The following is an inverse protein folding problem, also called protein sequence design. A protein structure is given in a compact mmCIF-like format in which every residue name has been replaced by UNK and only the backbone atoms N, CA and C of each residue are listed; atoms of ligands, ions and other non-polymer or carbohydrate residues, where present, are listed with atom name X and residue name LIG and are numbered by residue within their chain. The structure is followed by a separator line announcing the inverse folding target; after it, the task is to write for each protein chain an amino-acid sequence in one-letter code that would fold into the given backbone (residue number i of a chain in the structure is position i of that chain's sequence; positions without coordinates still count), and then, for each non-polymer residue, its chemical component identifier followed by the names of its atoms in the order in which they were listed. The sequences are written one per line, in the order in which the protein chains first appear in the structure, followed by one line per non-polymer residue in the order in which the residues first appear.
data_IF_132823058588
#
_entry.id   IF_132823058588
#
_cell.length_a   1.000
_cell.length_b   1.000
_cell.length_c   1.000
_cell.angle_alpha   90.00
_cell.angle_beta   90.00
_cell.angle_gamma   90.00
#
_symmetry.space_group_name_H-M   'P 1'
#
loop_
_entity.id
_entity.type
_entity.pdbx_description
1 polymer ?
#
# COMPACT_ATOMS: atom_id res chain seq x y z
N UNK A 1 -7.83 -13.23 21.88
CA UNK A 1 -8.16 -12.09 22.11
C UNK A 1 -9.79 -12.22 21.76
N UNK A 2 -10.83 -11.09 22.73
CA UNK A 2 -12.16 -11.41 22.85
C UNK A 2 -12.63 -10.55 21.45
N UNK A 3 -13.26 -11.33 20.60
CA UNK A 3 -13.68 -10.34 18.82
C UNK A 3 -14.39 -9.74 19.87
N UNK A 4 -14.04 -8.02 19.39
CA UNK A 4 -15.39 -6.94 19.34
C UNK A 4 -16.01 -6.74 18.40
N UNK A 5 -17.27 -6.25 18.62
CA UNK A 5 -17.55 -5.69 17.12
C UNK A 5 -18.57 -4.64 17.40
N UNK A 6 -18.70 -3.98 16.45
CA UNK A 6 -18.75 -2.61 16.44
C UNK A 6 -20.88 -2.76 15.52
N UNK A 7 -21.75 -1.64 15.34
CA UNK A 7 -22.51 -1.76 14.47
C UNK A 7 -22.31 -0.15 13.70
N UNK A 8 -22.41 -0.51 12.14
CA UNK A 8 -22.56 0.41 11.38
C UNK A 8 -24.14 1.12 11.36
N UNK A 9 -23.53 2.69 11.73
CA UNK A 9 -24.31 4.02 11.83
C UNK A 9 -24.58 4.17 10.41
N UNK A 10 -23.84 4.68 10.20
CA UNK A 10 -23.67 5.66 8.46
C UNK A 10 -23.07 5.00 7.68
N UNK A 11 -23.15 5.62 6.61
CA UNK A 11 -22.40 5.24 5.21
C UNK A 11 -22.51 6.38 4.01
N UNK A 12 -21.39 7.23 4.03
CA UNK A 12 -21.71 8.07 2.86
C UNK A 12 -20.53 8.15 2.13
N UNK A 13 -20.30 7.67 0.93
CA UNK A 13 -19.37 7.08 -0.40
C UNK A 13 -18.77 6.33 0.63
N UNK A 14 -17.04 7.04 0.75
CA UNK A 14 -16.15 5.76 1.41
C UNK A 14 -16.24 6.40 2.58
N UNK A 15 -16.51 7.12 2.94
CA UNK A 15 -16.42 6.84 4.75
C UNK A 15 -17.98 6.37 5.53
N UNK A 16 -17.99 6.09 6.63
CA UNK A 16 -18.61 4.89 7.43
C UNK A 16 -18.05 4.90 8.66
N UNK A 17 -19.45 5.67 9.39
CA UNK A 17 -18.94 5.64 10.82
C UNK A 17 -19.59 4.08 11.81
N UNK A 18 -18.80 3.83 12.53
CA UNK A 18 -19.53 2.63 13.24
C UNK A 18 -19.35 3.06 14.81
N UNK A 19 -20.20 2.18 15.33
CA UNK A 19 -20.65 2.81 16.99
C UNK A 19 -19.71 1.26 17.90
N UNK A 20 -19.06 1.27 18.89
CA UNK A 20 -18.59 0.24 19.36
C UNK A 20 -20.11 0.63 20.84
N UNK A 21 -19.36 -0.51 21.82
CA UNK A 21 -20.16 -0.27 22.93
C UNK A 21 -19.03 0.65 24.05
N UNK A 22 -19.79 0.93 24.81
CA UNK A 22 -18.52 2.03 25.67
C UNK A 22 -17.17 1.13 26.25
N UNK A 23 -15.72 1.66 26.16
CA UNK A 23 -15.12 1.25 27.15
C UNK A 23 -14.11 -0.14 25.56
N UNK A 24 -14.65 -0.28 24.76
CA UNK A 24 -14.55 -0.91 23.02
C UNK A 24 -14.03 -0.13 21.93
N UNK A 25 -14.02 0.74 22.16
CA UNK A 25 -13.52 1.81 20.71
C UNK A 25 -12.29 1.65 20.39
N UNK A 26 -12.05 1.16 19.39
CA UNK A 26 -10.97 1.12 18.57
C UNK A 26 -9.93 1.96 18.54
N UNK A 27 -8.37 1.59 18.73
CA UNK A 27 -7.57 3.01 18.33
C UNK A 27 -7.69 3.29 16.86
N UNK A 28 -7.33 4.45 17.02
CA UNK A 28 -6.68 5.21 15.44
C UNK A 28 -5.89 4.25 14.57
N UNK A 29 -5.94 4.52 13.13
CA UNK A 29 -5.93 3.19 12.45
C UNK A 29 -5.82 1.93 12.13
N UNK A 30 -6.46 1.34 13.37
CA UNK A 30 -6.72 -0.16 13.28
C UNK A 30 -8.10 -0.57 12.04
N UNK A 31 -7.80 -1.89 11.37
CA UNK A 31 -8.61 -1.89 10.50
C UNK A 31 -9.79 -3.24 10.92
N UNK A 32 -10.84 -2.57 10.84
CA UNK A 32 -12.16 -3.13 11.28
C UNK A 32 -12.70 -4.10 9.44
N UNK A 33 -13.48 -5.27 9.75
CA UNK A 33 -14.07 -5.90 8.91
C UNK A 33 -15.34 -5.66 8.85
N UNK A 34 -16.22 -6.05 7.62
CA UNK A 34 -17.84 -5.64 7.58
C UNK A 34 -18.01 -6.35 6.70
N UNK A 35 -19.23 -7.55 6.66
CA UNK A 35 -19.42 -8.60 5.25
C UNK A 35 -20.97 -7.98 5.38
N UNK A 36 -20.53 -7.57 3.67
CA UNK A 36 -21.79 -7.06 3.25
C UNK A 36 -23.09 -8.51 2.61
N UNK A 37 -23.97 -7.81 2.18
CA UNK A 37 -24.91 -8.64 2.07
C UNK A 37 -25.12 -10.03 1.10
N UNK A 38 -24.15 -9.55 0.12
CA UNK A 38 -23.07 -10.31 -1.15
C UNK A 38 -22.30 -11.38 -0.55
N UNK A 39 -22.24 -11.20 0.88
CA UNK A 39 -20.74 -12.30 1.23
C UNK A 39 -19.55 -11.60 1.14
N UNK A 40 -19.14 -10.37 0.39
CA UNK A 40 -17.96 -10.18 0.39
C UNK A 40 -17.86 -9.27 1.53
N UNK A 41 -16.26 -9.39 1.76
CA UNK A 41 -15.48 -8.68 3.02
C UNK A 41 -14.88 -7.24 2.53
N UNK A 42 -15.53 -6.13 3.04
CA UNK A 42 -14.94 -5.17 3.31
C UNK A 42 -14.18 -4.90 4.19
N UNK A 43 -12.81 -4.02 4.16
CA UNK A 43 -12.44 -3.40 5.20
C UNK A 43 -11.89 -2.12 5.50
N UNK A 44 -12.46 -1.98 6.55
CA UNK A 44 -12.37 -0.47 6.91
C UNK A 44 -11.19 -0.06 7.66
N UNK A 45 -10.95 1.70 7.93
CA UNK A 45 -9.67 2.08 8.51
C UNK A 45 -9.98 3.47 9.85
N UNK A 46 -9.93 2.90 10.78
CA UNK A 46 -10.25 3.63 11.72
C UNK A 46 -9.49 5.34 11.86
N UNK A 47 -10.19 6.52 11.41
CA UNK A 47 -9.41 7.60 10.99
C UNK A 47 -9.75 8.49 11.87
N UNK A 48 -10.79 8.37 12.86
CA UNK A 48 -11.44 9.48 13.71
C UNK A 48 -12.06 8.93 14.93
N UNK A 49 -11.92 9.23 16.00
CA UNK A 49 -13.17 9.09 16.70
C UNK A 49 -14.13 10.38 17.21
N UNK A 50 -15.46 10.34 16.84
CA UNK A 50 -16.62 11.37 16.48
C UNK A 50 -17.44 11.71 17.56
N UNK A 51 -16.97 10.84 18.82
CA UNK A 51 -17.88 10.91 20.35
C UNK A 51 -18.79 10.09 20.11
N UNK A 52 -19.72 10.06 20.98
CA UNK A 52 -20.98 8.95 21.45
C UNK A 52 -20.40 6.96 20.73
N UNK A 53 -19.13 7.16 21.56
CA UNK A 53 -18.52 5.56 21.15
C UNK A 53 -18.40 5.21 19.78
N UNK A 54 -18.60 6.25 18.50
CA UNK A 54 -18.72 6.15 17.47
C UNK A 54 -17.24 6.94 16.59
N UNK A 55 -16.57 5.65 16.02
CA UNK A 55 -15.55 6.04 15.10
C UNK A 55 -15.91 5.95 13.59
N UNK A 56 -15.09 6.81 12.77
CA UNK A 56 -15.34 7.32 11.39
C UNK A 56 -14.10 6.75 11.11
N UNK A 57 -14.07 5.65 9.85
CA UNK A 57 -13.60 5.05 9.07
C UNK A 57 -13.99 5.27 7.85
N UNK A 58 -12.72 5.14 6.94
CA UNK A 58 -12.71 4.96 5.36
C UNK A 58 -12.30 3.62 4.76
N UNK A 59 -13.48 2.98 3.58
CA UNK A 59 -13.11 2.06 2.87
C UNK A 59 -12.27 1.74 2.47
N UNK A 60 -11.55 0.62 2.00
CA UNK A 60 -10.77 0.31 1.57
C UNK A 60 -11.29 -0.72 0.26
N UNK A 61 -12.39 -0.75 -0.11
CA UNK A 61 -12.91 -0.46 -1.79
C UNK A 61 -14.44 0.14 -1.76
N UNK A 62 -14.91 -0.95 -2.46
CA UNK A 62 -16.48 -0.38 -3.01
C UNK A 62 -17.54 -0.32 -1.41
N UNK A 63 -17.85 0.70 -1.28
CA UNK A 63 -19.03 0.83 -0.21
C UNK A 63 -20.47 0.20 -0.88
N UNK A 64 -20.21 0.14 -2.01
CA UNK A 64 -21.68 -0.58 -2.70
C UNK A 64 -22.34 -1.94 -1.99
N UNK A 65 -23.97 -1.89 -1.92
CA UNK A 65 -23.99 -2.97 -0.81
C UNK A 65 -24.30 -2.63 0.79
N UNK A 66 -23.62 -1.50 1.04
CA UNK A 66 -23.18 -1.64 3.01
C UNK A 66 -24.48 -1.11 3.12
N UNK A 67 -25.23 -1.48 4.39
CA UNK A 67 -26.46 -0.84 5.10
C UNK A 67 -26.34 -0.69 6.97
N UNK A 68 -27.13 0.20 7.04
CA UNK A 68 -27.30 0.53 8.60
C UNK A 68 -27.15 -0.86 9.22
N UNK A 69 -26.73 -1.29 10.11
CA UNK A 69 -27.09 -2.02 11.47
C UNK A 69 -25.91 -3.50 10.91
N UNK A 70 -25.26 -3.35 9.95
CA UNK A 70 -24.58 -4.55 9.78
C UNK A 70 -23.07 -4.57 10.89
N UNK A 71 -23.00 -5.94 11.35
CA UNK A 71 -22.13 -6.16 12.31
C UNK A 71 -20.50 -5.86 11.60
N UNK A 72 -19.59 -5.19 12.62
CA UNK A 72 -18.19 -4.72 11.86
C UNK A 72 -17.64 -5.29 12.83
N UNK A 73 -16.85 -5.92 12.57
CA UNK A 73 -15.60 -6.71 13.49
C UNK A 73 -14.50 -6.05 13.94
N UNK A 74 -13.94 -5.71 14.66
CA UNK A 74 -12.91 -5.43 15.12
C UNK A 74 -11.74 -6.33 15.38
N UNK A 75 -10.40 -6.18 14.05
CA UNK A 75 -9.51 -7.00 14.38
C UNK A 75 -8.32 -7.16 15.19
N UNK A 76 -8.54 -6.11 16.14
CA UNK A 76 -7.39 -5.80 17.14
C UNK A 76 -5.76 -5.53 16.40
N UNK A 77 -5.95 -5.19 14.85
CA UNK A 77 -4.34 -5.05 14.22
C UNK A 77 -4.86 -3.92 13.11
N UNK A 78 -3.84 -2.66 12.88
CA UNK A 78 -3.80 -2.07 11.44
C UNK A 78 -4.28 -3.14 10.61
N UNK A 79 -4.21 -2.51 9.19
CA UNK A 79 -3.80 -2.89 7.99
C UNK A 79 -2.97 -3.79 8.04
N UNK A 80 -2.48 -4.98 7.78
CA UNK A 80 -1.28 -6.04 8.16
C UNK A 80 -1.35 -6.47 6.28
N UNK A 81 0.07 -6.56 5.36
CA UNK A 81 0.46 -6.74 4.25
C UNK A 81 1.62 -7.95 4.22
N UNK A 82 1.60 -8.61 3.41
CA UNK A 82 2.57 -9.79 3.33
C UNK A 82 3.75 -9.06 2.69
N UNK A 83 5.18 -9.83 3.58
CA UNK A 83 6.33 -9.68 3.63
C UNK A 83 7.19 -10.20 3.39
N UNK A 84 8.30 -10.55 2.68
CA UNK A 84 9.35 -11.24 2.74
C UNK A 84 9.56 -11.84 1.69
N UNK A 85 10.49 -12.93 1.08
CA UNK A 85 11.27 -13.04 -0.66
C UNK A 85 10.23 -13.15 -1.33
N UNK A 86 8.62 -14.12 -0.76
CA UNK A 86 7.83 -14.59 -1.16
C UNK A 86 6.88 -13.13 -2.15
N UNK A 87 7.14 -11.86 -1.65
CA UNK A 87 6.37 -10.78 -2.32
C UNK A 87 6.94 -10.71 -3.23
N UNK A 88 8.23 -10.95 -4.01
CA UNK A 88 9.19 -10.91 -5.32
C UNK A 88 8.08 -11.70 -6.07
N UNK A 89 8.39 -10.50 -7.59
CA UNK A 89 8.08 -10.87 -8.68
C UNK A 89 5.91 -10.92 -8.94
N UNK A 90 5.55 -10.27 -7.95
CA UNK A 90 4.49 -10.28 -7.91
C UNK A 90 3.43 -8.51 -7.62
N UNK A 91 2.62 -8.95 -7.56
CA UNK A 91 1.70 -7.36 -8.07
C UNK A 91 0.91 -7.62 -6.95
N UNK A 92 0.77 -6.64 -5.97
CA UNK A 92 -0.42 -6.23 -4.94
C UNK A 92 -1.30 -5.47 -4.75
N UNK A 93 -2.71 -5.42 -4.58
CA UNK A 93 -3.54 -4.21 -4.02
C UNK A 93 -3.17 -3.86 -2.46
N UNK A 94 -3.70 -3.02 -2.19
CA UNK A 94 -3.47 -2.41 -0.82
C UNK A 94 -3.34 -3.04 0.53
N UNK A 95 -4.37 -4.13 0.23
CA UNK A 95 -4.28 -5.23 1.32
C UNK A 95 -3.67 -5.99 1.03
N UNK A 96 -2.71 -6.31 0.70
CA UNK A 96 -1.55 -7.63 0.11
C UNK A 96 -2.22 -8.79 -0.87
N UNK A 97 -3.59 -8.54 -1.19
CA UNK A 97 -3.69 -9.25 -2.29
C UNK A 97 -3.40 -9.25 -3.98
N UNK A 98 -2.87 -10.47 -4.05
CA UNK A 98 -1.86 -10.42 -5.53
C UNK A 98 -3.15 -10.65 -6.46
N UNK A 99 -3.10 -9.63 -7.35
CA UNK A 99 -3.77 -9.42 -8.42
C UNK A 99 -3.14 -9.55 -10.17
N UNK A 100 -2.40 -10.77 -10.11
CA UNK A 100 -1.18 -10.78 -11.04
C UNK A 100 -1.71 -11.53 -11.80
N UNK A 101 -2.75 -12.26 -11.60
CA UNK A 101 -3.34 -13.73 -11.86
C UNK A 101 -2.22 -14.98 -12.08
N UNK A 102 -0.81 -14.53 -10.75
CA UNK A 102 0.12 -15.50 -11.16
C UNK A 102 0.18 -16.77 -10.64
N UNK A 103 -1.00 -17.17 -10.01
CA UNK A 103 -1.48 -18.31 -9.30
C UNK A 103 -1.07 -18.44 -7.61
N UNK A 104 -1.13 -19.38 -7.05
CA UNK A 104 -1.17 -19.40 -5.88
C UNK A 104 0.15 -18.83 -4.89
N UNK A 105 -0.35 -18.16 -4.08
CA UNK A 105 0.23 -17.13 -3.23
C UNK A 105 0.07 -17.22 -1.62
N UNK A 106 0.94 -18.02 -0.84
CA UNK A 106 0.95 -18.70 0.31
C UNK A 106 2.23 -17.34 0.90
N UNK A 107 1.99 -16.29 1.93
CA UNK A 107 2.89 -15.66 2.69
C UNK A 107 2.83 -16.32 3.80
N UNK A 108 4.13 -16.17 4.42
CA UNK A 108 4.62 -16.78 6.14
C UNK A 108 4.26 -15.79 6.79
N UNK A 109 4.86 -14.38 6.66
CA UNK A 109 5.05 -13.00 7.47
C UNK A 109 4.49 -12.13 7.42
N UNK A 110 3.38 -11.44 7.96
CA UNK A 110 2.30 -9.84 7.90
C UNK A 110 3.02 -8.86 8.62
N UNK A 111 3.21 -8.14 8.21
CA UNK A 111 3.75 -6.44 8.94
C UNK A 111 2.75 -5.62 8.51
N UNK A 112 2.50 -4.62 9.69
CA UNK A 112 1.60 -3.41 9.91
C UNK A 112 1.82 -2.40 8.30
N UNK A 113 1.04 -2.04 7.76
CA UNK A 113 1.60 -0.56 6.85
C UNK A 113 2.14 0.14 8.28
N UNK A 114 2.03 0.46 8.84
CA UNK A 114 2.51 1.49 9.99
C UNK A 114 3.84 1.38 10.69
N UNK A 115 4.71 1.13 10.69
CA UNK A 115 6.00 1.27 11.19
C UNK A 115 6.25 2.83 11.84
N UNK A 116 7.13 2.66 13.10
CA UNK A 116 7.69 3.69 13.47
C UNK A 116 8.94 3.86 12.72
N UNK A 117 9.57 5.24 12.55
CA UNK A 117 10.72 5.98 11.99
C UNK A 117 11.87 5.00 12.95
N UNK A 118 12.98 4.93 12.31
CA UNK A 118 14.40 3.90 13.37
C UNK A 118 14.72 5.54 14.00
N UNK A 119 15.17 5.02 15.45
CA UNK A 119 15.59 6.32 16.31
C UNK A 119 16.72 7.03 15.94
N UNK A 120 17.10 8.02 16.43
CA UNK A 120 17.73 9.02 16.08
C UNK A 120 19.31 8.69 16.15
N UNK A 121 19.16 7.70 16.96
CA UNK A 121 20.59 6.99 17.51
C UNK A 121 21.03 5.86 16.13
N UNK A 122 20.37 5.30 15.61
CA UNK A 122 20.41 4.24 14.84
C UNK A 122 20.56 4.57 13.67
N UNK A 123 20.36 6.21 13.09
CA UNK A 123 20.68 6.72 12.13
C UNK A 123 21.81 6.76 11.15
N UNK A 124 23.09 6.52 10.39
CA UNK A 124 23.82 6.89 10.12
C UNK A 124 24.03 8.26 9.68
N UNK A 125 25.27 8.62 10.41
CA UNK A 125 25.74 10.11 10.13
C UNK A 125 26.73 10.00 8.49
N UNK A 126 27.11 8.96 7.95
CA UNK A 126 27.84 9.11 6.87
C UNK A 126 27.05 9.11 5.54
N UNK A 127 27.86 10.53 5.08
CA UNK A 127 26.87 10.18 3.40
C UNK A 127 27.83 9.85 2.45
N UNK A 128 27.01 8.84 1.60
CA UNK A 128 27.88 7.96 0.40
C UNK A 128 26.69 8.19 -0.76
N UNK A 129 27.46 8.10 -1.75
CA UNK A 129 26.66 8.36 -2.91
C UNK A 129 26.22 6.97 -3.53
N UNK A 130 25.16 6.76 -3.93
CA UNK A 130 24.98 5.99 -4.87
C UNK A 130 24.52 5.95 -6.58
N UNK A 131 25.23 4.84 -6.71
CA UNK A 131 25.32 5.20 -8.26
C UNK A 131 24.42 4.55 -8.97
N UNK A 132 23.86 5.44 -9.38
CA UNK A 132 22.41 5.06 -10.27
C UNK A 132 23.15 4.45 -11.55
N UNK A 133 24.09 4.18 -12.40
CA UNK A 133 24.39 3.62 -13.60
C UNK A 133 23.98 5.19 -14.39
N UNK A 134 23.26 5.69 -14.19
CA UNK A 134 22.48 6.66 -15.23
C UNK A 134 23.40 8.02 -15.27
N UNK A 135 24.24 8.48 -16.06
CA UNK A 135 25.56 9.35 -16.28
C UNK A 135 24.74 10.83 -15.94
N UNK A 136 23.83 10.91 -16.52
CA UNK A 136 23.49 12.26 -16.28
C UNK A 136 23.20 12.78 -14.73
N UNK A 137 22.66 12.09 -14.07
CA UNK A 137 22.14 11.82 -12.81
C UNK A 137 23.51 11.67 -11.71
N UNK A 138 24.24 10.91 -12.22
CA UNK A 138 25.69 10.27 -11.18
C UNK A 138 26.71 11.62 -11.29
N UNK A 139 26.49 12.23 -12.51
CA UNK A 139 27.66 13.47 -12.99
C UNK A 139 27.19 14.56 -12.13
N UNK A 140 25.69 14.35 -12.45
CA UNK A 140 25.15 16.36 -11.90
C UNK A 140 24.36 16.85 -10.88
N UNK A 141 23.71 15.51 -10.37
CA UNK A 141 22.88 15.35 -9.77
C UNK A 141 22.56 13.83 -8.18
N UNK A 142 23.77 13.62 -7.97
CA UNK A 142 24.51 12.36 -7.58
C UNK A 142 23.26 11.82 -6.65
N UNK A 143 22.53 10.98 -6.16
CA UNK A 143 21.84 10.40 -5.08
C UNK A 143 22.34 9.80 -3.88
N UNK A 144 21.53 10.32 -2.90
CA UNK A 144 22.43 9.65 -1.79
C UNK A 144 22.04 8.38 -1.53
N UNK A 145 22.78 7.30 -0.68
CA UNK A 145 21.81 6.10 -0.19
C UNK A 145 21.21 6.34 1.43
N UNK A 146 19.55 6.29 1.35
CA UNK A 146 19.24 6.09 2.37
C UNK A 146 18.21 7.76 1.97
N UNK A 147 18.36 8.57 0.83
CA UNK A 147 17.87 10.03 0.51
C UNK A 147 16.69 9.76 -0.05
N UNK A 148 15.91 10.83 -0.08
CA UNK A 148 14.57 10.91 -0.70
C UNK A 148 15.00 11.71 -2.48
N UNK A 149 14.59 11.18 -3.32
CA UNK A 149 15.15 12.50 -4.67
C UNK A 149 13.46 12.30 -5.43
N UNK A 150 13.37 13.45 -5.92
CA UNK A 150 12.06 13.70 -7.01
C UNK A 150 12.07 14.13 -8.35
N UNK A 151 12.04 13.11 -9.23
CA UNK A 151 11.83 13.35 -10.32
C UNK A 151 10.14 13.83 -10.82
N UNK A 152 10.45 15.24 -11.36
CA UNK A 152 9.15 16.13 -11.45
C UNK A 152 9.10 16.15 -13.01
N UNK A 153 8.14 16.00 -13.36
CA UNK A 153 7.98 16.84 -15.38
C UNK A 153 6.45 16.07 -15.49
N UNK A 154 6.61 16.92 -16.77
CA UNK A 154 4.79 16.70 -17.57
C UNK A 154 4.49 15.25 -18.07
N UNK A 155 3.81 15.11 -18.48
CA UNK A 155 3.16 14.03 -19.55
C UNK A 155 4.30 13.36 -20.43
N UNK A 156 4.47 12.25 -21.13
CA UNK A 156 5.63 11.85 -22.10
C UNK A 156 7.14 12.54 -21.75
N UNK A 157 7.69 12.65 -20.99
CA UNK A 157 8.89 13.48 -20.73
C UNK A 157 9.80 12.35 -20.16
N UNK A 158 9.43 10.87 -20.05
CA UNK A 158 10.30 9.49 -19.68
C UNK A 158 10.39 9.52 -18.21
N UNK A 159 9.56 9.80 -17.61
CA UNK A 159 9.84 9.45 -15.79
C UNK A 159 9.88 8.23 -15.48
N UNK A 160 8.76 7.61 -16.34
CA UNK A 160 8.38 5.77 -16.00
C UNK A 160 10.00 5.18 -16.35
N UNK A 161 10.55 5.72 -17.89
CA UNK A 161 11.65 5.05 -18.40
C UNK A 161 12.53 4.97 -17.52
N UNK A 162 13.05 6.01 -16.68
CA UNK A 162 14.59 6.22 -15.89
C UNK A 162 13.86 5.67 -14.50
N UNK A 163 12.87 5.65 -14.21
CA UNK A 163 12.67 4.74 -12.84
C UNK A 163 12.67 3.11 -13.30
N UNK A 164 12.39 2.70 -14.46
CA UNK A 164 12.29 1.13 -14.73
C UNK A 164 14.13 1.10 -15.10
N UNK A 165 15.14 1.88 -15.32
CA UNK A 165 15.99 1.74 -15.84
C UNK A 165 17.00 1.58 -14.14
N UNK A 166 16.68 2.56 -13.13
CA UNK A 166 16.82 2.79 -12.18
C UNK A 166 16.38 1.29 -11.18
N UNK A 167 15.24 0.89 -11.61
CA UNK A 167 14.93 -0.44 -11.13
C UNK A 167 16.21 -1.89 -11.30
N UNK A 168 16.30 -1.35 -12.89
CA UNK A 168 17.28 -2.41 -13.30
C UNK A 168 18.73 -2.61 -12.83
N UNK A 169 19.20 -1.12 -12.71
CA UNK A 169 20.58 -1.14 -12.30
C UNK A 169 20.68 -1.87 -10.58
N UNK A 170 19.61 -1.12 -10.16
CA UNK A 170 19.21 -2.17 -8.80
C UNK A 170 19.67 -3.63 -8.44
N UNK A 171 18.41 -4.11 -9.63
CA UNK A 171 18.55 -5.69 -9.46
C UNK A 171 19.57 -6.13 -10.16
N UNK A 172 20.59 -5.37 -11.18
CA UNK A 172 21.59 -6.23 -11.93
C UNK A 172 23.10 -5.91 -11.36
N UNK A 173 23.27 -5.17 -11.02
CA UNK A 173 24.29 -4.08 -10.81
C UNK A 173 24.94 -4.03 -9.11
N UNK A 174 23.71 -3.93 -8.32
CA UNK A 174 23.62 -3.82 -6.75
C UNK A 174 23.42 -4.76 -6.31
N UNK A 175 22.32 -6.16 -7.16
CA UNK A 175 21.76 -7.22 -6.61
C UNK A 175 20.82 -7.04 -5.41
N UNK A 176 20.11 -5.41 -5.57
CA UNK A 176 19.18 -4.71 -4.71
C UNK A 176 17.45 -5.90 -5.24
N UNK A 177 16.94 -5.40 -4.16
CA UNK A 177 15.12 -5.16 -4.21
C UNK A 177 14.80 -4.10 -4.34
N UNK A 178 13.78 -3.61 -5.56
CA UNK A 178 12.83 -2.80 -5.35
C UNK A 178 11.65 -3.30 -5.26
N UNK A 179 10.84 -2.14 -4.97
CA UNK A 179 9.72 -1.98 -4.57
C UNK A 179 8.72 -0.84 -5.17
N UNK A 180 8.04 -1.32 -6.01
CA UNK A 180 6.90 -0.05 -6.52
C UNK A 180 5.72 0.32 -6.10
N UNK A 181 5.21 1.46 -5.72
CA UNK A 181 4.41 2.12 -5.79
C UNK A 181 3.54 2.86 -6.64
N UNK A 182 2.38 2.24 -7.28
CA UNK A 182 1.61 2.82 -8.22
C UNK A 182 0.33 3.75 -7.81
N UNK A 183 0.32 4.88 -7.75
CA UNK A 183 -0.63 5.62 -6.64
C UNK A 183 -1.31 6.47 -7.96
N UNK A 184 -2.37 6.17 -7.87
CA UNK A 184 -3.57 7.02 -8.65
C UNK A 184 -3.26 7.43 -10.00
N UNK A 185 -2.48 5.85 -11.09
CA UNK A 185 -1.73 6.20 -12.43
C UNK A 185 -3.21 5.80 -12.83
N UNK A 186 -2.79 5.69 -14.49
CA UNK A 186 -4.06 4.95 -15.04
C UNK A 186 -3.89 3.47 -15.25
N UNK A 187 -4.67 2.63 -14.98
CA UNK A 187 -4.60 1.16 -14.97
C UNK A 187 -3.97 0.90 -16.31
N UNK A 188 -4.06 1.29 -17.38
CA UNK A 188 -3.66 0.69 -18.71
C UNK A 188 -1.98 0.71 -18.39
N UNK A 189 -1.12 2.23 -18.15
CA UNK A 189 0.59 2.47 -17.54
C UNK A 189 1.05 1.81 -16.30
N UNK A 190 -0.17 1.06 -15.78
CA UNK A 190 0.65 0.01 -14.56
C UNK A 190 0.52 -1.31 -15.29
N UNK A 191 -0.51 -1.66 -16.30
CA UNK A 191 -0.50 -2.75 -16.73
C UNK A 191 0.97 -3.09 -17.85
N UNK A 192 0.87 -2.10 -19.03
CA UNK A 192 2.10 -2.04 -19.36
C UNK A 192 3.24 -1.95 -18.93
N UNK A 193 3.60 -1.11 -17.77
CA UNK A 193 4.91 -1.71 -17.23
C UNK A 193 4.83 -2.65 -16.22
N UNK A 194 3.78 -3.59 -15.77
CA UNK A 194 4.07 -4.91 -15.29
C UNK A 194 4.48 -5.70 -16.61
N UNK A 195 3.97 -5.30 -17.66
CA UNK A 195 4.39 -6.37 -18.89
C UNK A 195 6.22 -5.99 -19.26
N UNK A 196 6.13 -4.64 -19.35
CA UNK A 196 7.97 -4.35 -19.68
C UNK A 196 9.07 -4.92 -18.77
N UNK A 197 8.31 -4.86 -17.44
CA UNK A 197 9.19 -5.72 -16.26
C UNK A 197 9.16 -7.12 -16.53
N UNK A 198 8.06 -7.65 -16.53
CA UNK A 198 8.49 -8.98 -17.03
C UNK A 198 9.28 -9.38 -17.83
N UNK A 199 9.05 -8.48 -19.27
CA UNK A 199 10.01 -9.12 -20.56
C UNK A 199 11.86 -8.61 -20.39
N UNK A 200 11.86 -7.38 -19.30
CA UNK A 200 13.09 -7.16 -18.98
C UNK A 200 13.76 -7.83 -17.63
N UNK A 201 13.06 -8.96 -17.59
CA UNK A 201 13.67 -10.03 -15.50
C UNK A 201 13.64 -9.00 -15.05
N UNK A 202 13.57 -7.57 -14.67
CA UNK A 202 13.56 -7.13 -13.44
C UNK A 202 12.26 -7.65 -12.46
N UNK A 203 10.95 -7.92 -13.19
CA UNK A 203 10.64 -8.17 -11.98
C UNK A 203 9.95 -9.59 -10.62
N UNK A 204 11.22 -10.40 -11.12
CA UNK A 204 11.84 -10.87 -10.05
C UNK A 204 12.58 -10.64 -8.98
N UNK A 205 13.11 -8.95 -8.74
CA UNK A 205 13.35 -8.71 -7.82
C UNK A 205 12.80 -7.40 -7.14
N UNK A 206 11.27 -7.56 -7.47
CA UNK A 206 10.13 -6.36 -7.77
C UNK A 206 9.51 -6.70 -6.68
N UNK A 207 8.68 -6.01 -6.13
CA UNK A 207 7.61 -6.05 -5.95
C UNK A 207 6.67 -4.93 -5.83
N UNK A 208 5.43 -5.20 -6.45
CA UNK A 208 4.42 -3.85 -7.06
C UNK A 208 3.15 -4.07 -6.57
N UNK A 209 2.95 -2.81 -5.71
CA UNK A 209 1.44 -2.57 -5.31
C UNK A 209 1.11 -1.23 -5.50
N UNK A 210 -0.17 -1.29 -6.35
CA UNK A 210 -1.07 -1.00 -6.78
C UNK A 210 -2.10 -0.28 -6.66
N UNK A 211 -2.47 1.41 -6.33
CA UNK A 211 -3.64 1.88 -6.16
C UNK A 211 -4.11 2.89 -7.17
N UNK A 212 -4.61 2.11 -8.30
CA UNK A 212 -4.74 3.28 -9.49
C UNK A 212 -5.93 4.01 -9.79
N UNK A 213 -6.50 4.81 -10.83
CA UNK A 213 -7.28 5.49 -10.92
C UNK A 213 -8.78 5.81 -10.60
N UNK A 214 -9.23 3.66 -10.82
CA UNK A 214 -10.15 3.64 -10.47
C UNK A 214 -10.31 3.04 -9.06
N UNK A 215 -9.69 3.17 -8.62
CA UNK A 215 -9.76 2.88 -6.79
C UNK A 215 -9.99 4.06 -6.07
N UNK A 216 -10.64 3.27 -4.72
CA UNK A 216 -11.38 4.31 -3.71
C UNK A 216 -10.49 4.93 -3.29
N UNK A 217 -10.60 6.13 -3.11
CA UNK A 217 -10.14 7.34 -2.01
C UNK A 217 -9.07 6.53 -1.20
N UNK A 218 -9.46 5.67 -0.01
CA UNK A 218 -8.74 5.28 0.94
C UNK A 218 -7.83 3.76 0.59
N UNK A 219 -8.11 3.17 -0.80
CA UNK A 219 -6.71 2.32 -0.85
C UNK A 219 -5.83 3.62 -1.98
N UNK A 220 -6.06 4.42 -2.60
CA UNK A 220 -5.01 5.15 -2.92
C UNK A 220 -4.41 5.95 -1.81
N UNK A 221 -4.40 6.76 -0.91
CA UNK A 221 -4.28 6.80 0.40
C UNK A 221 -3.32 5.66 1.06
N UNK A 222 -3.16 4.41 0.67
CA UNK A 222 -2.65 3.60 1.97
C UNK A 222 -1.72 2.96 0.89
N UNK A 223 -1.48 3.24 -0.43
CA UNK A 223 -0.05 2.75 -1.63
C UNK A 223 1.01 3.07 -1.17
#
# INVERSE_FOLDING_TARGET
MNETYGTLVQAVGPVIDVRFKEGEIPPLLMALKVKKDDGEELTLEVLQHIGDDTVRCIAMGSSDGIRRGLKVLNTGAPIEVPVGKEVLGRMFNVLGNPIDDAGSFTPTQFHSIYNDPPRFQDQSTKVEIYQTGLKVIDLLCPYIKGGKVGLFGGAGVGKTVLIQELMHNIAYENHGISVFAGVGERSREGNDLYGEMKESGVLSNTALVFGQMNETPGVRMRV
#
